data_IF_743999568232
#
_entry.id   IF_743999568232
#
_cell.length_a   1.000
_cell.length_b   1.000
_cell.length_c   1.000
_cell.angle_alpha   90.00
_cell.angle_beta   90.00
_cell.angle_gamma   90.00
#
_symmetry.space_group_name_H-M   'P 1'
#
loop_
_entity.id
_entity.type
_entity.pdbx_description
1 polymer ?
#
# COMPACT_ATOMS: atom_id res chain seq x y z
N UNK A 1 -38.46 -18.02 16.27
CA UNK A 1 -39.76 -17.59 15.57
C UNK A 1 -39.17 -16.62 14.35
N UNK A 2 -39.92 -16.43 13.89
CA UNK A 2 -39.20 -16.29 12.36
C UNK A 2 -40.28 -14.94 12.40
N UNK A 3 -39.93 -13.31 11.91
CA UNK A 3 -41.26 -12.45 12.14
C UNK A 3 -41.48 -12.04 10.82
N UNK A 4 -43.13 -11.82 10.73
CA UNK A 4 -43.75 -12.11 9.62
C UNK A 4 -43.37 -10.20 8.82
N UNK A 5 -43.21 -10.77 7.58
CA UNK A 5 -43.54 -9.29 6.84
C UNK A 5 -44.84 -9.26 7.07
N UNK A 6 -44.79 -7.81 7.21
CA UNK A 6 -45.72 -6.59 6.82
C UNK A 6 -46.29 -6.09 5.89
N UNK A 7 -47.63 -7.14 4.95
CA UNK A 7 -48.28 -6.21 4.43
C UNK A 7 -48.85 -4.71 4.53
N UNK A 8 -47.66 -4.07 3.43
CA UNK A 8 -48.70 -2.91 3.39
C UNK A 8 -49.72 -2.84 2.18
N UNK A 9 -51.41 -2.53 2.44
CA UNK A 9 -52.49 -2.59 2.17
C UNK A 9 -52.60 -1.43 1.51
N UNK A 10 -53.30 -1.20 0.38
CA UNK A 10 -54.20 -0.06 -0.47
C UNK A 10 -53.36 0.95 -1.07
N UNK A 11 -52.38 1.72 -0.70
CA UNK A 11 -51.94 2.98 -1.31
C UNK A 11 -50.68 2.53 -2.32
N UNK A 12 -50.10 1.34 -2.24
CA UNK A 12 -49.18 0.83 -3.05
C UNK A 12 -49.75 0.44 -4.43
N UNK A 13 -50.71 0.30 -4.75
CA UNK A 13 -51.69 -0.54 -5.91
C UNK A 13 -51.45 0.87 -7.03
N UNK A 14 -51.63 1.97 -6.67
CA UNK A 14 -51.44 3.10 -7.84
C UNK A 14 -50.06 3.37 -8.04
N UNK A 15 -49.41 3.77 -7.18
CA UNK A 15 -47.87 3.93 -7.46
C UNK A 15 -47.05 2.82 -8.08
N UNK A 16 -47.44 1.59 -7.99
CA UNK A 16 -47.21 0.75 -8.81
C UNK A 16 -47.07 0.37 -10.01
N UNK A 17 -48.33 0.92 -10.48
CA UNK A 17 -49.36 1.29 -12.04
C UNK A 17 -47.83 2.34 -12.46
N UNK A 18 -47.91 3.11 -11.84
CA UNK A 18 -47.39 4.49 -12.37
C UNK A 18 -45.70 4.26 -12.54
N UNK A 19 -45.20 2.89 -11.68
CA UNK A 19 -43.74 2.82 -11.64
C UNK A 19 -44.12 1.63 -12.85
N UNK A 20 -44.61 0.82 -13.15
CA UNK A 20 -44.58 0.06 -14.35
C UNK A 20 -44.68 0.99 -15.64
N UNK A 21 -45.60 1.72 -15.59
CA UNK A 21 -45.95 2.39 -16.81
C UNK A 21 -44.64 2.96 -16.93
N UNK A 22 -44.06 4.05 -16.06
CA UNK A 22 -42.87 5.01 -16.48
C UNK A 22 -41.41 4.25 -16.49
N UNK A 23 -41.19 2.59 -16.00
CA UNK A 23 -39.85 1.84 -16.19
C UNK A 23 -40.03 1.49 -17.94
N UNK A 24 -41.45 0.97 -18.17
CA UNK A 24 -41.32 0.71 -19.58
C UNK A 24 -41.66 1.67 -20.88
N UNK A 25 -41.92 3.18 -20.33
CA UNK A 25 -41.62 3.99 -21.50
C UNK A 25 -40.11 4.68 -21.29
N UNK A 26 -39.40 4.42 -20.05
CA UNK A 26 -38.28 4.64 -19.89
C UNK A 26 -36.53 3.93 -20.71
N UNK A 27 -37.49 2.88 -20.59
CA UNK A 27 -36.77 1.20 -21.00
C UNK A 27 -36.46 1.37 -22.54
N UNK A 28 -38.16 1.80 -23.47
CA UNK A 28 -38.61 1.45 -24.79
C UNK A 28 -38.46 0.33 -24.95
N UNK A 29 -37.98 -0.77 -24.34
CA UNK A 29 -38.00 -2.16 -25.21
C UNK A 29 -38.96 -2.87 -24.57
N UNK A 30 -39.53 -4.33 -25.24
CA UNK A 30 -40.87 -4.96 -25.09
C UNK A 30 -40.03 -5.76 -23.80
N UNK A 31 -40.97 -5.83 -22.86
CA UNK A 31 -41.27 -6.86 -21.46
C UNK A 31 -41.92 -7.98 -21.04
N UNK A 32 -41.72 -9.06 -20.85
CA UNK A 32 -43.02 -9.60 -19.70
C UNK A 32 -43.00 -9.31 -18.22
N UNK A 33 -44.05 -9.85 -18.08
CA UNK A 33 -44.39 -10.02 -16.31
C UNK A 33 -43.53 -10.42 -15.60
N UNK A 34 -42.73 -11.85 -16.12
CA UNK A 34 -41.63 -12.03 -15.39
C UNK A 34 -40.62 -11.00 -15.37
N UNK A 35 -40.30 -10.31 -16.61
CA UNK A 35 -39.05 -9.78 -16.61
C UNK A 35 -39.43 -8.10 -15.76
N UNK A 36 -40.00 -7.99 -16.09
CA UNK A 36 -40.49 -7.06 -15.44
C UNK A 36 -40.51 -6.75 -13.62
N UNK A 37 -40.90 -7.81 -12.99
CA UNK A 37 -41.19 -8.17 -11.42
C UNK A 37 -39.27 -8.80 -11.29
N UNK A 38 -38.48 -8.60 -12.17
CA UNK A 38 -37.18 -9.28 -11.77
C UNK A 38 -36.68 -7.60 -11.94
N UNK A 39 -36.79 -6.99 -12.97
CA UNK A 39 -35.96 -5.35 -12.95
C UNK A 39 -36.38 -4.75 -11.99
N UNK A 40 -37.38 -4.61 -11.29
CA UNK A 40 -37.85 -3.87 -10.29
C UNK A 40 -37.29 -4.47 -9.34
N UNK A 41 -36.81 -5.96 -9.12
CA UNK A 41 -36.41 -6.19 -7.82
C UNK A 41 -37.38 -6.85 -6.94
N UNK A 42 -38.78 -7.31 -7.55
CA UNK A 42 -39.92 -7.51 -6.94
C UNK A 42 -40.47 -6.83 -5.79
N UNK A 43 -39.94 -5.40 -6.51
CA UNK A 43 -41.18 -4.26 -5.75
C UNK A 43 -42.64 -4.92 -6.12
N UNK A 44 -42.82 -5.03 -7.23
CA UNK A 44 -44.04 -5.61 -7.70
C UNK A 44 -43.57 -7.12 -8.01
N UNK A 45 -45.02 -7.69 -7.67
CA UNK A 45 -44.38 -9.05 -7.56
C UNK A 45 -45.36 -9.63 -9.08
N UNK A 46 -44.62 -10.84 -9.60
CA UNK A 46 -45.15 -11.54 -10.86
C UNK A 46 -46.62 -11.25 -11.14
N UNK A 47 -47.29 -11.94 -10.41
CA UNK A 47 -49.04 -12.05 -10.06
C UNK A 47 -49.27 -10.14 -10.41
N UNK A 48 -48.74 -9.74 -9.44
CA UNK A 48 -49.25 -8.44 -9.67
C UNK A 48 -49.15 -7.25 -10.85
N UNK A 49 -47.81 -7.39 -11.58
CA UNK A 49 -47.16 -7.10 -12.43
C UNK A 49 -47.98 -7.39 -13.71
N UNK A 50 -48.26 -8.71 -13.71
CA UNK A 50 -49.24 -9.46 -14.66
C UNK A 50 -50.80 -8.84 -14.63
N UNK A 51 -51.36 -8.38 -13.65
CA UNK A 51 -52.66 -7.64 -13.40
C UNK A 51 -52.23 -6.51 -13.78
N UNK A 52 -51.20 -5.53 -13.37
CA UNK A 52 -51.43 -4.10 -13.63
C UNK A 52 -51.21 -3.96 -15.25
N UNK A 53 -49.91 -5.06 -15.85
CA UNK A 53 -50.26 -4.63 -17.21
C UNK A 53 -51.38 -5.48 -18.27
N UNK A 54 -51.87 -6.75 -17.76
CA UNK A 54 -53.31 -6.70 -18.46
C UNK A 54 -54.01 -4.93 -18.93
N UNK A 55 -54.17 -4.52 -17.00
CA UNK A 55 -55.36 -3.63 -16.75
C UNK A 55 -54.87 -2.24 -18.06
N UNK A 56 -53.20 -1.68 -17.47
CA UNK A 56 -52.66 -0.96 -18.68
C UNK A 56 -52.88 -1.41 -20.37
N UNK A 57 -52.67 -2.25 -20.26
CA UNK A 57 -53.29 -2.82 -22.56
C UNK A 57 -54.72 -2.70 -22.60
N UNK A 58 -55.83 -2.92 -21.36
CA UNK A 58 -56.99 -2.60 -21.58
C UNK A 58 -57.49 -1.33 -21.51
N UNK A 59 -56.95 -0.68 -20.68
CA UNK A 59 -56.83 0.84 -20.99
C UNK A 59 -56.01 1.26 -22.17
N UNK A 60 -55.76 0.62 -23.10
CA UNK A 60 -54.85 1.26 -24.43
C UNK A 60 -53.97 2.36 -23.66
N UNK A 61 -52.97 2.36 -22.79
CA UNK A 61 -51.60 2.86 -22.11
C UNK A 61 -50.53 2.33 -22.81
N UNK A 62 -50.48 0.86 -23.06
CA UNK A 62 -49.40 0.28 -23.31
C UNK A 62 -50.02 -0.44 -24.63
N UNK A 63 -49.03 -1.56 -25.34
CA UNK A 63 -49.66 -2.36 -25.75
C UNK A 63 -48.91 -4.01 -25.67
N UNK A 64 -49.73 -4.91 -25.87
CA UNK A 64 -49.30 -6.11 -25.68
C UNK A 64 -49.21 -7.12 -26.95
N UNK A 65 -48.50 -8.07 -27.21
CA UNK A 65 -48.35 -8.96 -28.06
C UNK A 65 -48.18 -10.66 -27.84
N UNK A 66 -48.77 -11.30 -27.62
CA UNK A 66 -48.97 -12.62 -27.20
C UNK A 66 -48.30 -13.71 -28.65
N UNK A 67 -47.19 -14.37 -28.22
CA UNK A 67 -46.98 -15.13 -28.54
C UNK A 67 -46.24 -16.33 -27.76
N UNK A 68 -47.38 -17.05 -28.80
CA UNK A 68 -47.06 -18.54 -27.89
C UNK A 68 -48.03 -18.62 -26.73
N UNK A 69 -46.81 -18.78 -25.82
CA UNK A 69 -47.19 -19.07 -24.11
C UNK A 69 -46.75 -18.33 -23.18
N UNK A 70 -46.60 -16.81 -23.74
CA UNK A 70 -45.45 -15.78 -23.34
C UNK A 70 -46.41 -14.03 -23.96
N UNK A 71 -46.50 -13.16 -23.33
CA UNK A 71 -47.34 -12.17 -23.08
C UNK A 71 -46.47 -11.19 -22.96
N UNK A 72 -45.93 -10.14 -24.18
CA UNK A 72 -44.83 -9.16 -23.71
C UNK A 72 -45.20 -7.92 -23.99
N UNK A 73 -45.08 -6.63 -23.71
CA UNK A 73 -46.14 -5.73 -23.11
C UNK A 73 -44.74 -4.42 -23.47
N UNK A 74 -44.84 -3.68 -24.35
CA UNK A 74 -44.46 -2.11 -24.82
C UNK A 74 -44.93 -0.95 -24.32
N UNK A 75 -43.97 0.04 -24.13
CA UNK A 75 -45.16 1.63 -24.46
C UNK A 75 -45.21 1.55 -25.90
N UNK A 76 -46.63 2.43 -25.80
CA UNK A 76 -47.30 2.87 -27.16
C UNK A 76 -45.87 4.12 -27.40
N UNK A 77 -46.08 3.29 -29.52
CA UNK A 77 -45.04 4.78 -30.02
C UNK A 77 -45.93 5.17 -31.02
N UNK A 78 -45.82 6.62 -31.05
CA UNK A 78 -46.64 7.43 -31.72
C UNK A 78 -45.82 7.69 -32.59
N UNK A 79 -46.59 6.85 -34.21
CA UNK A 79 -45.84 7.00 -35.53
C UNK A 79 -45.75 8.50 -35.86
N UNK A 80 -46.40 9.98 -35.11
CA UNK A 80 -46.30 11.39 -35.46
C UNK A 80 -44.97 11.92 -34.88
N UNK A 81 -44.14 10.99 -33.68
CA UNK A 81 -43.03 11.43 -33.20
C UNK A 81 -41.73 10.57 -34.43
N UNK A 82 -42.04 10.32 -35.39
CA UNK A 82 -41.15 9.73 -36.42
C UNK A 82 -40.25 10.99 -37.27
N UNK A 83 -38.97 10.95 -36.68
CA UNK A 83 -38.04 12.43 -37.06
C UNK A 83 -37.54 11.96 -38.31
N UNK A 84 -37.89 13.01 -39.32
CA UNK A 84 -37.57 13.30 -40.89
C UNK A 84 -36.45 13.02 -40.93
N UNK A 85 -35.80 12.33 -42.43
CA UNK A 85 -34.32 11.48 -42.75
C UNK A 85 -33.31 12.61 -42.82
N UNK A 86 -33.99 14.15 -42.84
CA UNK A 86 -33.32 15.05 -42.27
C UNK A 86 -32.49 15.60 -40.93
N UNK A 87 -33.64 15.54 -39.98
CA UNK A 87 -33.72 15.66 -38.74
C UNK A 87 -32.92 14.81 -38.03
N UNK A 88 -32.65 13.22 -38.70
CA UNK A 88 -32.07 12.07 -38.22
C UNK A 88 -30.86 12.64 -38.60
N UNK A 89 -30.61 12.84 -40.00
CA UNK A 89 -29.46 12.82 -39.95
C UNK A 89 -28.35 14.47 -39.45
N UNK A 90 -29.01 14.83 -39.25
CA UNK A 90 -28.44 16.31 -38.42
C UNK A 90 -28.21 15.73 -37.06
N UNK A 91 -29.13 15.10 -36.24
CA UNK A 91 -28.60 14.83 -34.97
C UNK A 91 -27.45 13.59 -34.71
N UNK A 92 -27.35 13.10 -36.43
CA UNK A 92 -26.37 11.74 -35.92
C UNK A 92 -25.04 12.98 -36.32
N UNK A 93 -25.00 13.80 -36.57
CA UNK A 93 -23.47 15.22 -37.17
C UNK A 93 -23.33 15.44 -35.76
N UNK A 94 -24.34 15.78 -35.02
CA UNK A 94 -24.00 16.29 -33.83
C UNK A 94 -23.89 15.34 -32.69
N UNK A 95 -24.46 14.27 -32.79
CA UNK A 95 -23.99 13.07 -31.95
C UNK A 95 -22.18 12.80 -32.41
N UNK A 96 -22.07 12.34 -33.23
CA UNK A 96 -20.41 12.34 -33.61
C UNK A 96 -19.59 13.65 -33.44
N UNK A 97 -20.22 14.94 -33.54
CA UNK A 97 -19.55 15.74 -33.05
C UNK A 97 -19.00 15.97 -31.74
N UNK A 98 -19.85 15.16 -30.74
CA UNK A 98 -20.00 15.22 -29.52
C UNK A 98 -19.36 14.07 -28.84
N UNK A 99 -19.55 13.32 -29.37
CA UNK A 99 -18.70 12.04 -29.10
C UNK A 99 -16.63 12.69 -29.80
N UNK A 100 -16.54 13.21 -30.85
CA UNK A 100 -15.30 14.08 -30.70
C UNK A 100 -14.58 15.01 -29.97
N UNK A 101 -15.95 15.60 -29.33
CA UNK A 101 -16.12 16.89 -28.30
C UNK A 101 -15.07 15.99 -26.90
N UNK A 102 -16.15 14.72 -26.69
CA UNK A 102 -15.83 14.20 -24.79
C UNK A 102 -14.62 13.23 -25.39
N UNK A 103 -14.07 12.99 -26.56
CA UNK A 103 -12.96 12.50 -26.28
C UNK A 103 -11.30 12.94 -26.40
N UNK A 104 -11.78 14.39 -26.85
CA UNK A 104 -10.72 15.25 -26.63
C UNK A 104 -10.76 15.68 -25.31
N UNK A 105 -11.78 16.40 -24.62
CA UNK A 105 -12.05 16.30 -23.05
C UNK A 105 -11.31 15.22 -22.28
N UNK A 106 -11.85 14.56 -22.40
CA UNK A 106 -11.31 12.76 -21.43
C UNK A 106 -9.51 13.01 -21.81
N UNK A 107 -9.07 13.10 -23.41
CA UNK A 107 -7.80 13.33 -23.25
C UNK A 107 -7.44 14.41 -22.58
N UNK A 108 -7.32 15.87 -22.39
CA UNK A 108 -7.09 17.16 -21.89
C UNK A 108 -7.52 16.52 -20.45
N UNK A 109 -8.53 16.01 -20.03
CA UNK A 109 -8.38 16.05 -18.27
C UNK A 109 -6.97 14.94 -17.57
N UNK A 110 -6.69 13.74 -18.59
CA UNK A 110 -6.02 12.85 -18.28
C UNK A 110 -4.47 13.33 -18.43
N UNK A 111 -4.21 14.79 -19.32
CA UNK A 111 -2.74 15.48 -19.05
C UNK A 111 -2.85 16.07 -17.75
N UNK A 112 -4.15 16.54 -18.08
CA UNK A 112 -4.29 17.79 -16.31
C UNK A 112 -3.96 16.90 -15.44
N UNK A 113 -4.82 16.01 -14.74
CA UNK A 113 -4.40 14.90 -13.43
C UNK A 113 -2.97 14.33 -13.76
N UNK A 114 -2.67 14.14 -14.94
CA UNK A 114 -0.78 13.70 -15.18
C UNK A 114 0.00 14.53 -14.53
N UNK A 115 -0.34 15.99 -14.96
CA UNK A 115 0.53 17.00 -14.35
C UNK A 115 0.47 17.84 -13.32
N UNK A 116 -0.77 17.27 -12.76
CA UNK A 116 -1.40 17.36 -11.49
C UNK A 116 -0.56 16.75 -10.44
N UNK A 117 -0.36 15.35 -10.60
CA UNK A 117 -0.38 14.41 -9.87
C UNK A 117 1.69 14.85 -9.93
N UNK A 118 2.23 14.87 -10.88
CA UNK A 118 3.58 15.47 -11.16
C UNK A 118 4.14 16.86 -10.51
N UNK A 119 3.08 17.84 -10.34
CA UNK A 119 3.51 18.74 -9.47
C UNK A 119 2.93 18.60 -8.14
N UNK A 120 2.09 17.48 -7.55
CA UNK A 120 2.20 17.47 -6.38
C UNK A 120 3.22 16.09 -5.69
N UNK A 121 4.28 15.91 -7.02
CA UNK A 121 5.00 14.76 -6.51
C UNK A 121 6.16 15.62 -6.02
N UNK A 122 6.53 16.84 -6.28
CA UNK A 122 7.41 17.69 -5.98
C UNK A 122 7.16 18.46 -4.23
N UNK A 123 8.27 18.13 -3.63
CA UNK A 123 7.91 18.95 -2.25
C UNK A 123 7.98 20.50 -2.69
N UNK A 124 6.84 21.08 -1.79
CA UNK A 124 7.00 22.70 -1.49
C UNK A 124 8.17 23.27 -1.04
N UNK A 125 8.14 24.32 -1.71
CA UNK A 125 9.67 25.25 -1.22
C UNK A 125 9.62 25.46 0.18
N UNK A 126 8.27 25.66 0.69
CA UNK A 126 8.03 25.38 2.27
C UNK A 126 9.02 24.82 2.86
N UNK A 127 8.21 23.35 2.89
CA UNK A 127 8.89 22.30 3.18
C UNK A 127 9.82 21.98 3.17
N UNK A 128 10.83 22.03 2.18
CA UNK A 128 12.11 22.18 1.79
C UNK A 128 13.05 22.86 2.61
N UNK A 129 12.68 24.44 2.63
CA UNK A 129 13.54 24.95 3.56
C UNK A 129 12.91 24.65 5.45
N UNK A 130 12.08 24.42 5.55
CA UNK A 130 12.04 23.96 7.31
C UNK A 130 12.89 22.65 7.13
N UNK A 131 13.12 21.37 6.28
CA UNK A 131 13.97 20.73 6.31
C UNK A 131 15.40 21.09 6.21
N UNK A 132 16.10 22.25 5.38
CA UNK A 132 17.22 22.49 5.79
C UNK A 132 17.55 23.11 6.73
N UNK A 133 16.58 23.82 7.64
CA UNK A 133 16.80 24.34 8.79
C UNK A 133 17.01 22.99 9.57
N UNK A 134 16.39 22.43 9.45
CA UNK A 134 16.57 21.06 10.83
C UNK A 134 17.53 20.58 10.03
N UNK A 135 17.97 19.96 9.29
CA UNK A 135 19.13 19.42 9.14
C UNK A 135 20.56 20.36 9.27
N UNK A 136 20.47 21.60 8.85
CA UNK A 136 21.48 22.66 9.73
C UNK A 136 21.53 22.50 11.08
N UNK A 137 20.79 22.35 11.57
CA UNK A 137 20.35 22.70 13.19
C UNK A 137 21.12 21.18 13.54
N UNK A 138 20.86 20.23 12.90
CA UNK A 138 21.00 18.25 13.28
C UNK A 138 22.75 18.35 13.13
N UNK A 139 22.94 18.82 12.07
CA UNK A 139 24.68 18.87 11.55
C UNK A 139 25.25 19.59 12.61
N UNK A 140 24.86 20.73 13.16
CA UNK A 140 25.95 21.95 14.22
C UNK A 140 25.78 20.98 15.18
N UNK A 141 24.68 20.29 15.63
CA UNK A 141 24.51 19.59 17.05
C UNK A 141 25.48 18.36 17.05
N UNK A 142 25.40 17.81 15.77
CA UNK A 142 26.76 16.62 15.71
C UNK A 142 28.01 17.35 15.38
N UNK A 143 28.50 18.33 14.61
CA UNK A 143 29.80 18.45 15.24
C UNK A 143 30.21 18.74 16.59
N UNK A 144 29.57 19.97 17.39
CA UNK A 144 29.28 20.03 18.34
C UNK A 144 29.87 19.12 19.70
N UNK A 145 28.86 17.74 19.46
CA UNK A 145 28.85 16.50 19.94
C UNK A 145 30.57 16.05 19.34
N UNK A 146 30.94 16.04 18.25
CA UNK A 146 32.55 15.26 18.19
C UNK A 146 33.22 16.62 18.34
N UNK A 147 33.14 17.94 18.41
CA UNK A 147 33.95 18.66 19.20
C UNK A 147 34.31 18.35 20.89
N UNK A 148 33.18 18.35 21.58
CA UNK A 148 33.51 17.62 23.09
C UNK A 148 33.99 16.50 22.73
N UNK A 149 33.62 15.44 22.05
CA UNK A 149 34.34 14.04 22.18
C UNK A 149 36.26 14.34 21.63
N UNK A 150 36.46 15.07 21.07
CA UNK A 150 38.21 15.54 20.56
C UNK A 150 38.83 16.27 21.38
N UNK A 151 38.05 17.21 22.36
CA UNK A 151 38.78 17.78 23.52
C UNK A 151 39.05 16.94 24.50
N UNK A 152 38.13 16.10 24.88
CA UNK A 152 38.74 14.70 25.81
C UNK A 152 39.54 14.18 24.64
N UNK A 153 40.68 14.30 25.23
CA UNK A 153 42.16 13.13 24.62
C UNK A 153 42.25 11.65 24.41
N UNK A 154 41.50 11.46 23.30
CA UNK A 154 40.72 10.45 23.10
C UNK A 154 41.28 10.21 21.87
N UNK A 155 42.52 9.17 21.91
CA UNK A 155 43.41 8.92 20.81
C UNK A 155 42.20 7.82 19.64
N UNK A 156 41.82 8.08 18.83
CA UNK A 156 40.88 7.37 17.51
C UNK A 156 41.95 6.78 17.05
N UNK A 157 41.45 5.68 17.65
CA UNK A 157 42.68 4.74 16.53
C UNK A 157 41.17 3.38 15.96
N UNK A 158 41.58 3.59 14.41
CA UNK A 158 41.08 3.02 13.07
C UNK A 158 40.71 1.73 14.37
N UNK A 159 39.36 1.00 13.59
CA UNK A 159 39.61 -0.56 13.93
C UNK A 159 40.34 -1.57 13.80
N UNK A 160 41.17 -0.82 12.25
CA UNK A 160 41.76 -1.58 11.22
C UNK A 160 43.50 -1.60 12.35
N UNK A 161 44.02 -0.51 13.10
CA UNK A 161 45.14 -0.62 13.76
C UNK A 161 45.27 -1.18 15.09
N UNK A 162 43.69 -0.77 15.85
CA UNK A 162 43.37 -1.57 16.82
C UNK A 162 43.70 -2.91 16.81
N UNK A 163 42.95 -3.39 15.48
CA UNK A 163 43.29 -4.99 15.59
C UNK A 163 44.51 -5.90 14.98
N UNK A 164 45.74 -4.96 14.49
CA UNK A 164 46.79 -4.45 14.54
C UNK A 164 47.68 -4.66 16.07
N UNK A 165 47.55 -3.75 16.24
CA UNK A 165 48.06 -3.70 17.92
C UNK A 165 47.44 -5.02 18.87
N UNK A 166 45.91 -4.96 18.90
CA UNK A 166 45.81 -6.65 19.53
C UNK A 166 46.72 -8.17 18.79
N UNK A 167 46.65 -7.99 17.67
CA UNK A 167 47.49 -9.29 16.83
C UNK A 167 49.06 -8.72 18.00
N UNK A 168 49.74 -8.33 17.87
CA UNK A 168 51.01 -7.78 18.13
C UNK A 168 51.09 -7.94 20.14
N UNK A 169 50.06 -7.36 20.56
CA UNK A 169 49.94 -7.62 21.98
C UNK A 169 49.87 -9.13 21.93
N UNK A 170 48.66 -10.23 21.26
CA UNK A 170 48.53 -11.67 21.43
C UNK A 170 49.90 -12.71 21.31
N UNK A 171 50.66 -11.66 19.98
CA UNK A 171 52.13 -12.56 19.81
C UNK A 171 52.91 -12.16 20.90
N UNK A 172 53.28 -10.65 21.47
CA UNK A 172 54.27 -10.79 22.48
C UNK A 172 53.38 -11.72 23.77
N UNK A 173 52.38 -11.78 24.62
CA UNK A 173 52.64 -12.34 25.57
C UNK A 173 52.37 -14.14 25.40
N UNK A 174 52.13 -14.33 24.25
CA UNK A 174 52.57 -16.04 23.98
C UNK A 174 54.00 -15.61 24.02
N UNK A 175 54.62 -15.28 23.76
CA UNK A 175 56.91 -15.35 23.41
C UNK A 175 56.88 -15.01 24.92
N UNK A 176 56.36 -14.04 25.63
CA UNK A 176 56.54 -14.38 27.59
C UNK A 176 56.47 -15.30 28.20
N UNK A 177 55.28 -15.90 27.46
CA UNK A 177 54.89 -17.17 28.11
C UNK A 177 55.78 -18.55 27.90
N UNK A 178 56.19 -18.62 26.63
CA UNK A 178 57.40 -18.98 25.96
C UNK A 178 58.59 -18.96 26.72
N UNK A 179 59.18 -17.71 26.77
CA UNK A 179 60.28 -17.53 27.69
C UNK A 179 60.07 -17.76 28.99
N UNK A 180 59.47 -18.07 29.65
CA UNK A 180 59.24 -17.74 30.79
C UNK A 180 59.05 -19.41 30.69
N UNK A 181 58.80 -20.45 30.34
CA UNK A 181 58.91 -22.14 30.34
C UNK A 181 59.79 -22.32 30.49
N UNK A 182 60.93 -22.02 29.03
CA UNK A 182 62.34 -22.12 29.00
C UNK A 182 62.77 -21.83 30.43
N UNK A 183 62.91 -20.37 30.76
CA UNK A 183 63.68 -20.17 31.86
C UNK A 183 63.48 -20.97 32.90
N UNK A 184 62.01 -21.44 33.34
CA UNK A 184 61.90 -22.01 34.18
C UNK A 184 62.54 -23.46 34.39
N UNK A 185 62.44 -23.91 33.18
CA UNK A 185 62.60 -25.27 33.12
C UNK A 185 64.50 -25.12 32.80
N UNK A 186 65.10 -24.58 32.26
CA UNK A 186 66.80 -24.52 32.14
C UNK A 186 67.06 -24.49 34.09
N UNK A 187 66.40 -23.22 34.50
CA UNK A 187 66.84 -22.82 35.60
C UNK A 187 66.07 -24.31 36.54
N UNK A 188 65.48 -25.20 36.47
CA UNK A 188 65.18 -26.80 36.84
C UNK A 188 66.22 -27.32 37.03
N UNK A 189 67.14 -27.49 35.86
CA UNK A 189 67.95 -28.23 35.66
C UNK A 189 69.51 -27.59 36.02
N UNK A 190 69.60 -26.50 36.26
CA UNK A 190 70.35 -25.89 36.72
C UNK A 190 71.20 -25.91 37.81
N UNK A 191 69.37 -25.98 38.90
CA UNK A 191 69.31 -26.34 40.61
C UNK A 191 69.30 -27.47 41.02
N UNK A 192 68.89 -28.77 39.77
CA UNK A 192 69.40 -30.48 40.20
C UNK A 192 70.83 -30.42 40.31
N UNK A 193 71.65 -29.71 39.71
CA UNK A 193 73.26 -29.98 40.20
C UNK A 193 73.81 -29.37 40.49
N UNK A 194 73.56 -28.77 41.81
CA UNK A 194 74.15 -27.32 42.53
C UNK A 194 74.58 -28.05 43.80
N UNK A 195 75.60 -27.75 44.47
CA UNK A 195 76.87 -28.47 45.83
C UNK A 195 75.96 -28.10 46.62
N UNK A 196 75.96 -29.03 47.65
CA UNK A 196 75.38 -28.94 49.18
C UNK A 196 75.70 -27.56 49.49
N UNK A 197 76.49 -26.77 49.35
CA UNK A 197 76.74 -25.05 50.16
C UNK A 197 76.56 -24.09 49.19
N UNK A 198 75.42 -24.33 48.34
CA UNK A 198 74.81 -23.11 47.62
C UNK A 198 73.20 -23.73 47.52
N UNK A 199 72.71 -22.47 47.93
CA UNK A 199 71.36 -22.55 47.28
C UNK A 199 70.59 -21.62 45.95
N UNK A 200 69.66 -22.42 45.58
CA UNK A 200 69.41 -22.07 44.95
C UNK A 200 68.60 -20.49 44.23
N UNK A 201 68.41 -19.96 45.50
CA UNK A 201 67.84 -18.74 45.58
C UNK A 201 69.21 -17.61 45.38
N UNK A 202 70.22 -18.00 46.06
CA UNK A 202 71.70 -17.38 46.08
C UNK A 202 72.16 -17.35 44.74
N UNK A 203 72.03 -18.36 44.00
CA UNK A 203 72.35 -18.29 42.46
C UNK A 203 71.73 -17.74 41.61
N UNK A 204 69.85 -17.65 42.10
CA UNK A 204 69.11 -16.75 40.69
C UNK A 204 69.63 -15.42 41.41
N UNK A 205 70.07 -15.03 41.94
CA UNK A 205 70.26 -13.72 42.84
C UNK A 205 71.66 -13.30 42.24
N UNK A 206 72.75 -14.24 42.48
CA UNK A 206 74.12 -13.41 41.86
C UNK A 206 74.21 -14.05 40.21
N UNK A 207 73.18 -14.25 39.50
CA UNK A 207 73.15 -14.05 37.94
C UNK A 207 72.26 -13.16 37.98
N UNK A 208 71.81 -11.98 38.83
CA UNK A 208 71.27 -10.81 38.44
C UNK A 208 69.44 -11.19 37.74
N UNK A 209 68.80 -12.22 38.06
CA UNK A 209 67.69 -12.61 37.42
C UNK A 209 66.44 -11.72 38.51
N UNK A 210 65.84 -11.63 37.97
CA UNK A 210 64.59 -10.68 39.02
C UNK A 210 63.42 -10.97 38.44
N UNK A 211 62.85 -11.41 39.05
CA UNK A 211 61.13 -12.03 39.34
C UNK A 211 61.11 -12.90 39.89
N UNK A 212 59.80 -13.70 40.39
CA UNK A 212 59.35 -14.90 41.27
C UNK A 212 59.11 -15.87 40.16
N UNK A 213 60.00 -17.08 39.98
CA UNK A 213 59.53 -18.56 39.54
C UNK A 213 58.63 -19.06 40.53
N UNK A 214 57.42 -18.76 39.89
CA UNK A 214 56.01 -19.28 39.98
C UNK A 214 55.59 -19.84 38.67
#
# INVERSE_FOLDING_TARGET
>A
MAPRKVKTGATAGEDDVSIVREYLRQQNRPYSAIDISANLHNKVTKTHATKILRDLHEKKQIEGRTSGKQTVYHALQDPSDTATPEAAAALSRDIANLQSQLEAFKANEKKARAALTALKAKPRVSDLRQDITRLESEQEAIQARLASRHEDDTISISPAERAKLETERKQWQRQVGIRRRICCELWGRCSEVLPENVTALELWESLGLEGTLQ
#
